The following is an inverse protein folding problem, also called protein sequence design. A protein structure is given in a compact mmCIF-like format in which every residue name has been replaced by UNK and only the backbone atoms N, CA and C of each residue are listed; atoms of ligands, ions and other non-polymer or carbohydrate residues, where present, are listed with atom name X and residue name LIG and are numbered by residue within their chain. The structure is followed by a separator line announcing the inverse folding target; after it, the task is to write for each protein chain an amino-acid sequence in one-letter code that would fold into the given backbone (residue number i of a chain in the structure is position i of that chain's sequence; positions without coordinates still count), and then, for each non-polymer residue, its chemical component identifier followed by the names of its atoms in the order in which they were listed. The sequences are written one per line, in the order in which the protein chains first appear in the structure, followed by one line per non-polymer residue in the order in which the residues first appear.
data_IF_566113488166
#
_entry.id   IF_566113488166
#
_cell.length_a   1.000
_cell.length_b   1.000
_cell.length_c   1.000
_cell.angle_alpha   90.00
_cell.angle_beta   90.00
_cell.angle_gamma   90.00
#
_symmetry.space_group_name_H-M   'P 1'
#
loop_
_entity.id
_entity.type
_entity.pdbx_description
1 polymer ?
#
# COMPACT_ATOMS: atom_id res chain seq x y z
N UNK A 1 -18.59 28.38 -6.10
CA UNK A 1 -17.47 27.19 -6.27
C UNK A 1 -17.40 26.27 -4.98
N UNK A 2 -18.41 25.93 -4.12
CA UNK A 2 -18.71 24.69 -3.16
C UNK A 2 -19.22 23.78 -3.91
N UNK A 3 -19.84 23.92 -4.72
CA UNK A 3 -20.55 22.87 -5.43
C UNK A 3 -19.97 22.20 -6.71
N UNK A 4 -18.57 22.70 -6.81
CA UNK A 4 -17.65 21.73 -7.78
C UNK A 4 -16.99 21.23 -7.38
N UNK A 5 -16.42 21.95 -5.99
CA UNK A 5 -15.45 20.97 -5.28
C UNK A 5 -16.08 19.92 -4.34
N UNK A 6 -17.37 19.35 -4.16
CA UNK A 6 -18.25 18.49 -3.82
C UNK A 6 -18.14 17.39 -4.90
N UNK A 7 -18.71 17.90 -5.56
CA UNK A 7 -18.32 17.04 -7.10
C UNK A 7 -17.29 16.49 -7.68
N UNK A 8 -16.42 16.66 -7.53
CA UNK A 8 -14.61 16.12 -7.72
C UNK A 8 -14.74 15.57 -6.23
N UNK A 9 -14.52 15.55 -5.43
CA UNK A 9 -14.34 14.79 -3.70
C UNK A 9 -15.07 13.00 -4.35
N UNK A 10 -16.53 13.67 -4.75
CA UNK A 10 -17.58 12.60 -4.49
C UNK A 10 -16.71 11.49 -6.27
N UNK A 11 -16.16 12.11 -7.13
CA UNK A 11 -15.80 11.51 -7.88
C UNK A 11 -14.48 11.18 -7.41
N UNK A 12 -13.21 11.27 -7.06
CA UNK A 12 -12.36 10.61 -6.52
C UNK A 12 -12.51 9.48 -5.72
N UNK A 13 -13.43 9.94 -5.13
CA UNK A 13 -14.14 8.78 -3.85
C UNK A 13 -14.73 7.45 -4.62
N UNK A 14 -15.04 7.83 -5.26
CA UNK A 14 -15.59 6.99 -6.58
C UNK A 14 -14.72 5.71 -6.94
N UNK A 15 -14.15 6.75 -8.10
CA UNK A 15 -13.25 6.04 -8.33
C UNK A 15 -11.96 5.49 -7.12
N UNK A 16 -11.31 5.94 -6.45
CA UNK A 16 -10.69 5.29 -5.52
C UNK A 16 -11.36 3.69 -5.10
N UNK A 17 -12.80 4.15 -4.65
CA UNK A 17 -13.59 3.16 -4.42
C UNK A 17 -13.78 1.48 -4.95
N UNK A 18 -13.55 2.37 -6.38
CA UNK A 18 -13.66 1.63 -7.49
C UNK A 18 -12.79 0.35 -7.81
N UNK A 19 -11.43 1.46 -7.58
CA UNK A 19 -9.69 0.88 -7.91
C UNK A 19 -9.36 -0.12 -6.70
N UNK A 20 -9.75 -0.35 -5.66
CA UNK A 20 -9.55 -0.51 -4.53
C UNK A 20 -10.42 -2.23 -4.37
N UNK A 21 -11.38 -2.40 -4.85
CA UNK A 21 -12.39 -3.37 -5.09
C UNK A 21 -12.00 -4.54 -6.50
N UNK A 22 -10.96 -3.74 -7.06
CA UNK A 22 -10.55 -4.65 -8.45
C UNK A 22 -9.10 -5.11 -8.02
N UNK A 23 -8.70 -4.10 -7.31
CA UNK A 23 -6.71 -4.45 -6.76
C UNK A 23 -6.78 -6.25 -6.82
N UNK A 24 -7.54 -6.57 -6.03
CA UNK A 24 -6.94 -8.45 -6.54
C UNK A 24 -7.16 -9.02 -7.07
N UNK A 25 -7.70 -8.25 -8.21
CA UNK A 25 -7.36 -8.58 -9.84
C UNK A 25 -6.08 -8.36 -9.97
N UNK A 26 -5.56 -7.10 -9.65
CA UNK A 26 -4.22 -6.69 -10.41
C UNK A 26 -2.87 -7.57 -9.69
N UNK A 27 -3.33 -7.88 -8.45
CA UNK A 27 -2.48 -8.93 -7.50
C UNK A 27 -2.79 -10.08 -7.90
N UNK A 28 -3.46 -10.86 -8.18
CA UNK A 28 -3.53 -12.00 -9.57
C UNK A 28 -3.08 -12.09 -10.59
N UNK A 29 -3.09 -10.94 -11.26
CA UNK A 29 -2.29 -10.96 -12.35
C UNK A 29 -0.70 -10.92 -12.11
N UNK A 30 -0.97 -9.96 -11.59
CA UNK A 30 0.99 -9.70 -11.64
C UNK A 30 1.75 -10.34 -10.92
N UNK A 31 1.35 -11.67 -10.06
CA UNK A 31 1.44 -13.20 -9.77
C UNK A 31 1.58 -13.97 -10.36
N UNK A 32 0.53 -14.03 -11.33
CA UNK A 32 0.54 -14.88 -12.58
C UNK A 32 1.92 -14.90 -13.32
N UNK A 33 1.88 -13.44 -13.60
CA UNK A 33 3.11 -12.62 -14.77
C UNK A 33 4.29 -13.22 -14.04
N UNK A 34 4.22 -12.73 -12.91
CA UNK A 34 5.23 -13.36 -12.43
C UNK A 34 6.27 -14.55 -12.14
N UNK A 35 4.92 -15.40 -11.76
CA UNK A 35 5.61 -16.65 -12.12
C UNK A 35 5.56 -17.80 -14.02
N UNK A 36 5.54 -16.45 -14.84
CA UNK A 36 5.40 -16.51 -15.74
C UNK A 36 6.86 -15.84 -16.38
N UNK A 37 7.18 -15.09 -16.16
CA UNK A 37 8.60 -14.66 -16.87
C UNK A 37 9.44 -15.48 -15.99
N UNK A 38 9.20 -15.68 -14.98
CA UNK A 38 10.41 -16.59 -14.02
C UNK A 38 10.81 -18.10 -14.62
N UNK A 39 9.65 -18.72 -15.34
CA UNK A 39 8.95 -20.20 -15.72
C UNK A 39 9.94 -20.04 -17.29
N UNK A 40 10.49 -18.91 -17.88
CA UNK A 40 10.94 -19.23 -18.86
C UNK A 40 12.94 -19.34 -18.02
N UNK A 41 13.12 -19.26 -17.31
CA UNK A 41 14.21 -19.19 -16.59
C UNK A 41 14.74 -20.00 -15.56
N UNK A 42 13.36 -21.05 -14.84
CA UNK A 42 13.84 -21.85 -13.62
C UNK A 42 12.87 -23.35 -14.02
N UNK A 43 13.44 -24.66 -13.78
CA UNK A 43 12.72 -25.49 -14.40
C UNK A 43 11.64 -25.63 -13.23
N UNK A 44 12.11 -25.15 -11.98
CA UNK A 44 10.82 -25.54 -11.03
C UNK A 44 10.32 -24.26 -10.43
N UNK A 45 8.99 -24.22 -10.00
CA UNK A 45 8.29 -22.84 -9.68
C UNK A 45 9.15 -22.93 -8.18
N UNK A 46 9.57 -21.29 -8.29
CA UNK A 46 10.06 -20.59 -6.70
C UNK A 46 9.14 -20.82 -5.18
N UNK A 47 7.98 -20.88 -5.86
CA UNK A 47 6.79 -21.36 -4.58
C UNK A 47 6.30 -22.73 -4.67
N UNK A 48 5.65 -23.50 -3.50
CA UNK A 48 5.27 -24.62 -3.72
C UNK A 48 3.90 -24.44 -4.04
N UNK A 49 3.65 -25.49 -5.33
CA UNK A 49 2.22 -25.09 -6.45
C UNK A 49 1.09 -25.17 -5.57
N UNK A 50 0.58 -25.85 -4.38
CA UNK A 50 -0.16 -25.53 -2.91
C UNK A 50 -0.07 -23.84 -2.88
N UNK A 51 0.81 -23.59 -2.59
CA UNK A 51 0.81 -21.91 -1.88
C UNK A 51 0.54 -21.25 -2.89
N UNK A 52 0.76 -21.54 -4.63
CA UNK A 52 0.42 -20.42 -5.37
C UNK A 52 -1.00 -20.23 -5.64
N UNK A 53 -1.88 -21.44 -5.44
CA UNK A 53 -3.17 -21.75 -5.80
C UNK A 53 -3.78 -21.27 -4.99
N UNK A 54 -3.48 -20.94 -3.76
CA UNK A 54 -4.41 -21.09 -2.67
C UNK A 54 -4.36 -19.58 -2.61
N UNK A 55 -2.82 -18.94 -2.94
CA UNK A 55 -2.90 -17.57 -2.86
C UNK A 55 -3.89 -16.74 -4.66
N UNK A 56 -3.63 -17.78 -5.76
CA UNK A 56 -4.28 -16.98 -6.29
C UNK A 56 -6.28 -16.69 -6.55
N UNK A 57 -6.47 -18.39 -6.02
CA UNK A 57 -8.07 -18.37 -6.02
C UNK A 57 -8.32 -17.48 -4.30
N UNK A 58 -7.59 -17.08 -3.90
CA UNK A 58 -8.38 -16.00 -2.93
C UNK A 58 -7.78 -14.99 -3.03
N UNK A 59 -7.03 -14.14 -4.07
CA UNK A 59 -7.47 -13.09 -4.93
C UNK A 59 -8.53 -12.60 -5.24
N UNK A 60 -8.80 -13.82 -6.75
CA UNK A 60 -9.92 -13.94 -7.65
C UNK A 60 -11.18 -13.82 -6.73
N UNK A 61 -11.35 -14.72 -5.69
CA UNK A 61 -12.69 -15.05 -4.91
C UNK A 61 -12.48 -13.71 -4.53
N UNK A 62 -11.37 -12.90 -3.67
CA UNK A 62 -12.07 -11.68 -2.87
C UNK A 62 -12.45 -10.76 -4.04
N UNK A 63 -11.59 -10.58 -4.79
CA UNK A 63 -11.74 -9.64 -6.78
C UNK A 63 -13.84 -9.61 -6.67
N UNK A 64 -13.93 -10.63 -6.66
CA UNK A 64 -14.73 -11.15 -7.15
C UNK A 64 -16.13 -10.88 -6.53
N UNK A 65 -15.69 -11.07 -5.12
CA UNK A 65 -17.14 -10.95 -4.22
C UNK A 65 -16.54 -9.10 -3.92
N UNK A 66 -15.96 -8.53 -3.61
CA UNK A 66 -15.52 -7.09 -3.83
C UNK A 66 -16.03 -6.42 -4.81
N UNK A 67 -16.19 -6.87 -6.41
CA UNK A 67 -16.63 -5.99 -7.76
C UNK A 67 -18.48 -6.81 -7.56
N UNK A 68 -18.53 -7.56 -7.23
CA UNK A 68 -20.38 -7.84 -7.29
C UNK A 68 -20.96 -7.52 -6.00
N UNK A 69 -20.50 -6.09 -5.21
CA UNK A 69 -21.09 -6.48 -3.90
C UNK A 69 -21.18 -7.30 -2.95
N UNK A 70 -20.95 -8.35 -3.07
CA UNK A 70 -20.78 -9.54 -2.12
C UNK A 70 -20.19 -9.29 -1.04
N UNK A 71 -20.69 -9.61 0.29
CA UNK A 71 -19.74 -9.80 1.29
C UNK A 71 -18.19 -8.87 1.60
N UNK A 72 -18.94 -7.12 1.01
CA UNK A 72 -17.56 -6.72 0.42
C UNK A 72 -16.29 -6.66 1.97
N UNK A 73 -16.80 -6.47 2.90
CA UNK A 73 -15.87 -5.67 4.09
C UNK A 73 -15.57 -7.00 4.44
N UNK A 74 -15.80 -8.42 4.31
CA UNK A 74 -15.60 -9.48 4.69
C UNK A 74 -14.30 -9.70 3.91
N UNK A 75 -14.77 -9.90 2.51
CA UNK A 75 -13.48 -9.74 1.65
C UNK A 75 -12.54 -9.06 1.46
N UNK A 76 -12.32 -7.76 2.29
CA UNK A 76 -11.57 -6.79 1.93
C UNK A 76 -10.39 -6.98 3.49
N UNK A 77 -11.15 -7.62 4.65
CA UNK A 77 -10.56 -8.08 5.76
C UNK A 77 -9.55 -9.46 5.41
N UNK A 78 -10.54 -10.38 4.77
CA UNK A 78 -9.52 -11.48 4.02
C UNK A 78 -8.41 -11.13 3.24
N UNK A 79 -9.05 -9.91 2.19
CA UNK A 79 -7.22 -9.79 1.31
C UNK A 79 -6.49 -9.22 2.16
N UNK A 80 -6.77 -8.28 3.16
CA UNK A 80 -5.80 -7.78 3.75
C UNK A 80 -4.90 -8.90 4.76
N UNK A 81 -5.42 -9.53 5.18
CA UNK A 81 -5.00 -11.02 5.82
C UNK A 81 -3.85 -11.94 4.97
N UNK A 82 -4.78 -11.99 3.78
CA UNK A 82 -4.06 -12.87 2.29
C UNK A 82 -2.56 -12.21 2.14
N UNK A 83 -2.64 -10.63 1.80
CA UNK A 83 -1.55 -9.58 1.68
C UNK A 83 -0.43 -9.89 2.30
N UNK A 84 -1.03 -9.79 3.67
CA UNK A 84 0.53 -10.48 4.78
C UNK A 84 0.63 -11.68 4.97
N UNK A 85 0.06 -12.14 4.44
CA UNK A 85 0.86 -14.20 4.48
C UNK A 85 1.63 -14.04 3.30
N UNK A 86 0.99 -13.58 2.20
CA UNK A 86 1.93 -13.37 1.09
C UNK A 86 3.13 -12.69 0.89
N UNK A 87 2.92 -11.67 1.66
CA UNK A 87 4.41 -11.03 2.03
C UNK A 87 5.35 -11.98 2.87
N UNK A 88 4.84 -12.46 4.06
CA UNK A 88 5.93 -13.15 4.40
C UNK A 88 6.27 -14.62 4.39
N UNK A 89 5.33 -14.71 2.99
CA UNK A 89 5.68 -16.00 2.65
C UNK A 89 7.21 -15.39 1.10
N UNK A 90 6.72 -14.31 0.70
CA UNK A 90 7.87 -13.76 -0.31
C UNK A 90 8.88 -13.38 0.69
N UNK A 91 9.19 -13.44 2.27
CA UNK A 91 10.04 -12.87 2.99
C UNK A 91 10.87 -13.88 3.02
N UNK A 92 10.07 -15.14 3.76
CA UNK A 92 11.16 -16.08 4.22
C UNK A 92 11.69 -16.75 3.06
N UNK A 93 10.86 -16.90 2.00
CA UNK A 93 11.68 -17.60 0.60
C UNK A 93 12.79 -17.63 -0.02
N UNK A 94 13.60 -18.96 0.44
CA UNK A 94 14.76 -18.48 -0.20
C UNK A 94 15.07 -18.87 -1.40
N UNK A 95 14.19 -19.50 -2.22
CA UNK A 95 14.11 -20.36 -3.72
C UNK A 95 13.76 -18.94 -4.51
N UNK A 96 13.14 -17.85 -4.30
CA UNK A 96 13.11 -16.35 -5.10
C UNK A 96 14.23 -15.84 -5.45
N UNK A 97 15.75 -16.00 -4.96
CA UNK A 97 16.86 -15.70 -4.65
C UNK A 97 16.96 -14.44 -5.27
N UNK A 98 15.82 -13.61 -4.42
CA UNK A 98 16.05 -11.98 -4.13
C UNK A 98 16.63 -11.46 -3.22
N UNK A 99 17.66 -9.97 -3.52
CA UNK A 99 18.36 -9.56 -2.47
C UNK A 99 17.56 -9.39 -1.07
N UNK A 100 17.97 -9.21 0.06
CA UNK A 100 17.85 -8.49 1.31
C UNK A 100 16.78 -7.34 1.04
N UNK A 101 17.19 -6.63 0.70
CA UNK A 101 16.58 -4.82 0.25
C UNK A 101 15.21 -4.88 -0.55
N UNK A 102 15.39 -5.88 -1.84
CA UNK A 102 14.31 -6.30 -2.78
C UNK A 102 12.98 -7.40 -1.86
N UNK A 103 13.64 -7.81 -0.75
CA UNK A 103 12.44 -8.51 -0.17
C UNK A 103 11.77 -7.42 1.16
N UNK A 104 12.66 -6.88 1.39
CA UNK A 104 12.03 -5.64 2.37
C UNK A 104 11.25 -5.02 1.79
N UNK A 105 11.56 -4.34 0.48
CA UNK A 105 11.11 -3.03 -0.81
C UNK A 105 10.03 -3.84 -1.14
N UNK A 106 9.38 -5.08 -1.35
CA UNK A 106 8.17 -5.84 -1.49
C UNK A 106 7.08 -5.83 -0.05
N UNK A 107 7.97 -6.32 0.51
CA UNK A 107 6.70 -6.56 2.00
C UNK A 107 6.26 -5.43 2.67
N UNK A 108 7.37 -3.79 2.47
CA UNK A 108 6.67 -3.28 3.18
C UNK A 108 5.27 -2.30 2.25
N UNK A 109 5.63 -2.68 1.34
CA UNK A 109 4.29 -2.15 0.39
C UNK A 109 3.00 -3.05 0.56
N UNK A 110 3.22 -4.34 0.72
CA UNK A 110 2.06 -5.46 0.99
C UNK A 110 1.57 -5.14 2.49
N UNK A 111 2.06 -4.72 3.58
CA UNK A 111 2.19 -4.45 4.72
C UNK A 111 1.04 -2.99 4.39
N UNK A 112 1.33 -2.07 3.70
CA UNK A 112 1.24 -0.65 3.78
C UNK A 112 -0.69 -0.95 2.89
N UNK A 113 -0.44 -1.85 1.41
CA UNK A 113 -1.62 -2.24 0.78
C UNK A 113 -2.72 -2.89 2.14
N UNK A 114 -2.06 -3.70 2.77
CA UNK A 114 -3.46 -4.95 3.87
C UNK A 114 -3.84 -3.71 4.99
N UNK A 115 -2.78 -2.41 4.90
CA UNK A 115 -3.39 -1.56 5.76
C UNK A 115 -4.39 -0.95 5.53
N UNK A 116 -4.56 -0.40 4.36
CA UNK A 116 -5.53 0.17 3.18
C UNK A 116 -6.80 -0.81 3.29
N UNK A 117 -6.67 -1.88 2.93
CA UNK A 117 -7.74 -2.73 2.83
C UNK A 117 -8.76 -2.80 4.34
N UNK A 118 -8.19 -2.84 5.46
CA UNK A 118 -8.28 -2.77 6.34
C UNK A 118 -9.21 -1.57 6.81
N UNK A 119 -8.57 -0.25 6.67
CA UNK A 119 -9.21 0.85 6.39
C UNK A 119 -10.37 1.02 5.31
N UNK A 120 -10.33 -0.01 4.40
CA UNK A 120 -10.98 0.28 3.50
C UNK A 120 -13.05 -0.38 3.99
N UNK A 121 -12.18 -1.54 4.60
CA UNK A 121 -13.58 -2.49 5.19
C UNK A 121 -14.23 -1.52 6.23
N UNK A 122 -13.47 -0.82 7.11
CA UNK A 122 -14.27 -0.06 7.69
C UNK A 122 -15.04 1.50 7.13
N UNK A 123 -14.57 1.46 6.27
CA UNK A 123 -15.06 2.40 5.59
C UNK A 123 -16.48 2.49 5.04
N UNK A 124 -15.79 0.68 4.59
CA UNK A 124 -17.70 -0.08 4.31
C UNK A 124 -18.79 0.00 4.91
N UNK A 125 -18.61 -0.28 6.50
CA UNK A 125 -19.50 -1.03 7.44
C UNK A 125 -20.17 0.51 7.71
N UNK A 126 -21.53 -0.21 8.02
CA UNK A 126 -22.63 1.52 8.62
C UNK A 126 -22.49 1.34 9.57
N UNK A 127 -22.54 0.94 10.52
CA UNK A 127 -22.21 0.33 12.29
C UNK A 127 -21.12 1.42 13.08
N UNK A 128 -21.34 2.61 13.65
CA UNK A 128 -20.19 2.63 13.98
C UNK A 128 -19.13 2.60 15.01
N UNK A 129 -20.23 1.81 16.12
CA UNK A 129 -19.50 1.27 17.30
C UNK A 129 -18.02 0.14 16.82
N UNK A 130 -18.51 -0.58 16.42
CA UNK A 130 -17.47 -2.20 16.23
C UNK A 130 -16.61 -1.55 15.34
N UNK A 131 -16.19 -0.73 14.91
CA UNK A 131 -15.22 -0.15 13.89
C UNK A 131 -13.88 0.50 14.58
N UNK A 132 -13.55 0.69 15.83
CA UNK A 132 -12.80 1.51 16.16
C UNK A 132 -11.41 0.77 16.48
N UNK A 133 -11.09 -0.67 16.47
CA UNK A 133 -10.44 -1.54 17.20
C UNK A 133 -10.01 -1.74 15.77
N UNK A 134 -10.53 -2.02 15.05
CA UNK A 134 -10.28 -2.99 13.01
C UNK A 134 -9.74 -1.47 12.29
N UNK A 135 -9.97 -0.21 12.78
CA UNK A 135 -9.69 1.09 12.44
C UNK A 135 -8.50 1.11 12.78
N UNK A 136 -8.19 0.81 14.28
CA UNK A 136 -7.12 1.25 14.66
C UNK A 136 -5.86 0.34 14.02
N UNK A 137 -6.07 -1.06 13.81
CA UNK A 137 -5.40 -2.05 13.14
C UNK A 137 -4.59 -1.39 11.85
N UNK A 138 -5.40 -1.41 10.80
CA UNK A 138 -5.07 -0.66 9.83
C UNK A 138 -4.10 0.86 9.95
N UNK A 139 -4.46 1.46 10.94
CA UNK A 139 -3.43 2.78 11.35
C UNK A 139 -2.29 2.14 11.42
N UNK A 140 -2.47 1.53 12.45
CA UNK A 140 -1.03 1.05 13.26
C UNK A 140 -0.09 0.01 12.09
N UNK A 141 -1.02 -0.52 10.86
CA UNK A 141 -0.17 -1.20 9.62
C UNK A 141 0.08 0.15 8.63
N UNK A 142 -0.46 1.24 8.42
CA UNK A 142 -0.21 2.12 7.89
C UNK A 142 1.19 2.89 7.74
N UNK A 143 1.27 2.94 9.73
CA UNK A 143 2.43 3.47 10.17
C UNK A 143 3.66 2.66 10.26
N UNK A 144 3.38 1.03 10.51
CA UNK A 144 4.31 0.31 10.51
C UNK A 144 4.78 0.63 8.92
N UNK A 145 4.48 0.24 7.66
CA UNK A 145 4.40 0.88 6.37
C UNK A 145 5.43 1.96 5.77
N UNK A 146 5.20 3.11 7.27
CA UNK A 146 5.74 4.39 6.47
C UNK A 146 7.02 4.39 7.42
N UNK A 147 7.01 3.15 8.44
CA UNK A 147 8.37 3.26 9.25
C UNK A 147 9.47 2.51 8.48
N UNK A 148 8.91 1.49 7.72
CA UNK A 148 9.54 0.55 6.77
C UNK A 148 10.19 1.24 5.81
N UNK A 149 9.32 2.08 4.93
CA UNK A 149 9.02 2.95 3.85
C UNK A 149 10.67 3.93 4.09
N UNK A 150 10.61 4.53 5.43
CA UNK A 150 11.41 5.24 5.71
C UNK A 150 13.19 4.64 6.42
N UNK A 151 12.89 3.57 6.64
CA UNK A 151 14.30 2.76 7.15
C UNK A 151 14.62 2.11 5.56
N UNK A 152 14.08 2.17 5.00
CA UNK A 152 14.32 1.66 3.38
C UNK A 152 15.47 2.70 2.89
N UNK A 153 14.59 3.70 2.60
CA UNK A 153 15.05 4.83 1.92
C UNK A 153 16.50 5.40 2.79
N UNK A 154 16.50 5.56 4.33
CA UNK A 154 17.68 5.54 4.96
C UNK A 154 18.68 4.29 5.02
N UNK A 155 18.58 3.33 4.55
CA UNK A 155 19.90 1.88 4.71
C UNK A 155 19.74 1.74 3.28
N UNK A 156 19.07 1.52 2.40
CA UNK A 156 19.34 1.04 1.02
C UNK A 156 20.22 1.88 0.68
N UNK A 157 21.47 1.49 0.07
CA UNK A 157 22.29 2.49 -1.16
C UNK A 157 21.30 2.28 -2.37
N UNK A 158 20.70 1.52 -2.69
CA UNK A 158 19.62 1.05 -4.09
C UNK A 158 19.09 2.25 -4.07
N UNK A 159 17.96 2.02 -2.77
CA UNK A 159 16.98 3.25 -2.86
C UNK A 159 17.19 4.42 -2.99
N UNK A 160 18.53 5.20 -2.00
CA UNK A 160 19.28 6.36 -1.85
C UNK A 160 19.64 6.66 -3.28
N UNK A 161 20.24 5.80 -4.00
CA UNK A 161 20.93 6.10 -5.50
C UNK A 161 19.60 6.20 -6.85
N UNK A 162 18.61 5.78 -6.28
CA UNK A 162 17.46 5.86 -6.77
C UNK A 162 17.30 7.37 -6.85
N UNK A 163 17.02 7.90 -5.46
CA UNK A 163 16.05 8.89 -4.95
C UNK A 163 16.93 9.97 -5.69
N UNK A 164 18.12 10.26 -4.93
CA UNK A 164 19.17 11.06 -5.92
C UNK A 164 19.16 11.52 -7.32
N UNK A 165 19.56 10.52 -7.92
CA UNK A 165 19.09 10.19 -9.35
C UNK A 165 18.17 10.91 -10.11
N UNK A 166 17.07 10.58 -9.71
CA UNK A 166 15.98 10.71 -10.19
C UNK A 166 14.49 11.89 -9.60
N UNK A 167 14.76 12.36 -8.36
CA UNK A 167 14.41 13.38 -8.08
C UNK A 167 15.03 14.65 -8.51
N UNK A 168 13.88 15.47 -9.08
CA UNK A 168 14.94 17.32 -9.31
C UNK A 168 15.10 17.62 -8.06
N UNK A 169 17.04 18.05 -7.67
CA UNK A 169 17.66 19.04 -7.21
C UNK A 169 18.02 17.56 -6.22
N UNK A 170 18.19 16.29 -6.16
CA UNK A 170 18.24 15.00 -5.44
C UNK A 170 19.62 14.99 -4.98
N UNK A 171 19.47 16.57 -3.98
CA UNK A 171 20.81 16.03 -2.71
C UNK A 171 20.04 15.06 -1.74
N UNK A 172 21.17 15.11 -0.73
CA UNK A 172 21.24 14.25 0.54
C UNK A 172 20.14 15.14 1.30
N UNK A 173 20.04 16.45 1.48
CA UNK A 173 19.06 17.17 2.42
C UNK A 173 17.77 17.28 1.81
N UNK A 174 17.37 17.19 0.71
CA UNK A 174 16.13 16.99 -0.25
C UNK A 174 15.69 15.35 0.18
N UNK A 175 16.80 14.32 0.22
CA UNK A 175 16.45 12.85 0.70
C UNK A 175 16.15 12.98 2.27
N UNK A 176 16.64 13.45 2.81
CA UNK A 176 16.62 13.64 4.64
C UNK A 176 15.79 14.11 5.07
N UNK A 177 14.69 15.20 4.20
CA UNK A 177 13.97 16.06 4.69
C UNK A 177 12.45 15.05 4.11
N UNK A 178 12.53 14.14 2.90
CA UNK A 178 11.60 13.08 2.73
C UNK A 178 11.24 12.17 3.59
N UNK A 179 12.46 11.58 4.35
CA UNK A 179 12.56 10.31 5.27
C UNK A 179 12.03 11.23 6.75
N UNK A 180 12.20 12.39 6.75
CA UNK A 180 11.91 12.87 8.07
C UNK A 180 10.15 13.20 7.69
N UNK A 181 9.36 13.62 6.44
CA UNK A 181 8.20 13.98 6.72
C UNK A 181 7.57 12.14 6.43
N UNK A 182 8.41 11.18 5.78
CA UNK A 182 7.39 10.12 5.84
C UNK A 182 7.54 9.18 7.29
N UNK A 183 8.41 9.16 8.45
CA UNK A 183 8.56 9.43 9.78
C UNK A 183 7.54 10.47 9.90
N UNK A 184 7.39 11.28 10.47
CA UNK A 184 6.97 12.20 10.76
C UNK A 184 4.90 11.93 10.14
N UNK A 185 4.94 11.34 9.39
CA UNK A 185 3.28 10.56 8.52
C UNK A 185 3.40 9.78 9.65
N UNK A 186 4.37 8.69 9.94
CA UNK A 186 4.57 7.61 10.78
C UNK A 186 3.43 7.66 12.50
N UNK A 187 4.37 8.82 12.96
CA UNK A 187 4.02 8.75 14.04
C UNK A 187 2.77 9.61 14.40
N UNK A 188 2.02 9.94 12.82
CA UNK A 188 0.50 10.78 13.00
C UNK A 188 -0.28 9.48 12.97
N UNK A 189 -0.19 8.18 12.26
CA UNK A 189 -0.79 7.65 11.77
C UNK A 189 -0.36 6.30 13.03
N UNK A 190 0.67 5.97 13.81
CA UNK A 190 0.66 5.11 15.44
C UNK A 190 -0.31 5.36 16.17
N UNK A 191 -0.47 6.61 16.86
CA UNK A 191 -1.35 7.02 17.33
C UNK A 191 -2.41 7.33 17.36
N UNK A 192 -3.19 7.72 16.00
CA UNK A 192 -4.00 7.98 15.55
C UNK A 192 -4.61 9.52 15.50
N UNK A 193 -3.44 10.79 15.67
CA UNK A 193 -3.15 11.73 16.08
C UNK A 193 -3.36 12.45 14.00
N UNK A 194 -4.08 13.74 13.88
CA UNK A 194 -3.52 14.81 12.66
C UNK A 194 -3.71 13.52 10.94
N UNK A 195 -4.87 12.20 11.19
CA UNK A 195 -4.94 11.21 10.22
C UNK A 195 -4.87 11.59 9.04
N UNK A 196 -6.32 13.16 8.66
CA UNK A 196 -6.47 13.48 7.71
C UNK A 196 -5.47 14.37 6.71
N UNK A 197 -4.81 15.30 7.64
CA UNK A 197 -3.18 15.83 7.55
C UNK A 197 -2.52 15.09 6.85
N UNK A 198 -1.69 14.34 7.82
CA UNK A 198 -0.84 13.38 7.15
C UNK A 198 -0.78 12.43 5.71
N UNK A 199 -2.58 11.92 5.56
CA UNK A 199 -2.78 11.67 4.59
C UNK A 199 -2.81 12.32 3.12
N UNK A 200 -3.43 13.85 3.44
CA UNK A 200 -2.91 14.39 2.58
C UNK A 200 -1.49 14.92 1.69
N UNK A 201 -0.36 14.62 2.98
CA UNK A 201 0.60 15.09 2.78
C UNK A 201 1.18 14.12 2.26
N UNK A 202 0.92 12.51 2.31
CA UNK A 202 1.33 11.38 2.17
C UNK A 202 0.99 10.89 0.57
N UNK A 203 -0.51 11.35 0.00
CA UNK A 203 -0.65 11.55 -1.45
C UNK A 203 0.19 11.61 -2.28
N UNK A 204 0.89 12.95 -1.69
CA UNK A 204 1.72 14.11 -2.17
C UNK A 204 3.05 13.05 -2.32
N UNK A 205 3.65 12.75 -1.27
CA UNK A 205 5.15 11.89 -1.25
C UNK A 205 4.52 10.63 -1.91
N UNK A 206 3.97 9.91 -1.72
CA UNK A 206 4.01 8.42 -2.26
C UNK A 206 3.57 8.71 -4.21
N UNK A 207 3.06 9.39 -4.42
CA UNK A 207 2.80 9.88 -5.81
C UNK A 207 4.27 10.70 -6.24
N UNK A 208 4.96 11.88 -5.49
CA UNK A 208 6.15 11.80 -6.13
C UNK A 208 7.46 10.74 -6.17
N UNK A 209 7.13 10.03 -5.59
CA UNK A 209 8.00 8.37 -5.06
C UNK A 209 8.01 7.36 -6.42
N UNK A 210 6.53 7.47 -6.15
CA UNK A 210 5.91 6.50 -7.34
C UNK A 210 6.43 7.30 -8.90
N UNK A 211 5.99 8.47 -8.92
CA UNK A 211 6.32 9.24 -10.27
C UNK A 211 7.95 9.19 -11.18
N UNK A 212 8.51 9.91 -9.58
CA UNK A 212 9.82 9.87 -10.06
C UNK A 212 10.74 9.04 -9.97
N UNK A 213 10.67 7.51 -8.81
CA UNK A 213 11.42 6.66 -8.70
C UNK A 213 11.14 5.38 -9.23
N UNK A 214 9.68 4.97 -8.94
CA UNK A 214 9.79 3.48 -9.56
C UNK A 214 9.32 3.46 -10.82
N UNK A 215 8.49 4.66 -11.94
CA UNK A 215 8.02 4.68 -12.93
C UNK A 215 9.35 4.57 -13.84
N UNK A 216 10.61 4.73 -13.23
CA UNK A 216 11.92 4.57 -14.11
C UNK A 216 11.84 2.99 -14.25
N UNK A 217 11.14 2.32 -14.90
CA UNK A 217 11.30 0.80 -15.24
C UNK A 217 12.39 0.09 -15.57
N UNK A 218 13.39 0.83 -16.63
CA UNK A 218 14.34 1.07 -17.19
C UNK A 218 15.94 0.89 -16.17
N UNK A 219 15.43 1.68 -15.61
CA UNK A 219 16.71 2.12 -14.02
C UNK A 219 16.09 0.64 -13.28
N UNK A 220 15.23 0.43 -12.76
CA UNK A 220 15.17 -1.17 -12.27
C UNK A 220 15.40 -2.40 -12.75
N UNK A 221 15.06 -2.72 -13.54
CA UNK A 221 15.21 -3.54 -14.49
C UNK A 221 16.27 -3.67 -15.64
N UNK A 222 17.66 -2.21 -15.61
CA UNK A 222 18.53 -2.72 -16.29
C UNK A 222 19.64 -2.30 -15.56
N UNK A 223 19.98 -1.64 -14.29
CA UNK A 223 20.64 -1.41 -13.84
C UNK A 223 20.40 -2.30 -12.57
N UNK A 224 19.35 -2.54 -11.68
CA UNK A 224 19.39 -3.34 -10.86
C UNK A 224 18.92 -4.53 -10.81
N UNK A 225 18.74 -5.39 -11.90
CA UNK A 225 18.08 -6.93 -11.77
C UNK A 225 17.18 -6.98 -11.47
N UNK A 226 16.04 -6.66 -11.47
CA UNK A 226 14.58 -6.47 -10.62
C UNK A 226 13.65 -7.13 -11.98
N UNK A 227 12.87 -7.82 -11.50
CA UNK A 227 12.19 -8.65 -12.88
C UNK A 227 11.03 -7.79 -12.90
N UNK A 228 11.01 -7.58 -14.51
CA UNK A 228 9.76 -6.28 -14.93
C UNK A 228 8.38 -6.60 -14.04
N UNK A 229 7.66 -8.08 -14.10
CA UNK A 229 6.55 -8.07 -13.17
C UNK A 229 6.64 -7.35 -11.88
N UNK A 230 7.92 -8.03 -11.45
CA UNK A 230 7.89 -7.33 -9.93
C UNK A 230 8.20 -5.97 -9.54
N UNK A 231 8.30 -5.26 -10.32
CA UNK A 231 8.38 -3.92 -10.82
C UNK A 231 7.16 -3.19 -11.16
N UNK A 232 6.66 -3.75 -11.87
CA UNK A 232 5.01 -3.51 -12.21
C UNK A 232 4.62 -3.49 -10.88
N UNK A 233 4.49 -4.99 -10.58
CA UNK A 233 3.67 -4.74 -9.36
C UNK A 233 3.37 -4.29 -8.00
N UNK A 234 5.46 -3.46 -7.76
CA UNK A 234 5.88 -2.10 -6.53
C UNK A 234 5.24 -1.22 -7.19
N UNK A 235 4.89 -0.86 -8.38
CA UNK A 235 4.13 0.28 -8.88
C UNK A 235 2.28 0.02 -8.08
N UNK A 236 2.07 -0.68 -8.72
CA UNK A 236 0.23 -0.73 -8.77
C UNK A 236 0.49 -1.47 -7.19
N UNK A 237 1.04 -1.71 -6.57
CA UNK A 237 0.79 -1.54 -4.83
C UNK A 237 1.35 -0.34 -4.21
N UNK A 238 1.83 0.48 -5.09
CA UNK A 238 1.94 2.20 -4.90
C UNK A 238 0.39 2.99 -5.24
N UNK A 239 0.22 2.37 -6.16
CA UNK A 239 -1.39 3.27 -6.85
C UNK A 239 -2.45 2.83 -5.84
N UNK A 240 -2.69 1.08 -5.54
CA UNK A 240 -3.23 1.09 -4.40
C UNK A 240 -3.28 1.77 -3.04
N UNK A 241 -2.04 2.15 -2.49
CA UNK A 241 -1.98 2.79 -1.27
C UNK A 241 -2.51 3.92 -1.23
N UNK A 242 -1.84 4.88 -2.44
CA UNK A 242 -2.48 6.33 -3.24
C UNK A 242 -4.02 6.53 -3.14
N UNK A 243 -5.11 5.10 -3.77
CA UNK A 243 -5.97 5.32 -3.51
C UNK A 243 -6.32 5.01 -2.07
N UNK A 244 -6.27 4.35 -1.50
CA UNK A 244 -6.43 3.90 0.04
C UNK A 244 -6.20 5.47 0.77
N UNK A 245 -5.68 6.20 0.17
CA UNK A 245 -4.74 7.90 1.05
C UNK A 245 -6.34 8.73 0.91
N UNK A 246 -6.38 8.69 -0.63
CA UNK A 246 -7.65 9.57 -1.62
C UNK A 246 -8.94 8.64 -0.73
N UNK A 247 -8.97 7.42 -0.66
CA UNK A 247 -10.20 7.11 0.10
C UNK A 247 -10.27 7.57 1.44
N UNK A 248 -9.37 7.47 2.17
CA UNK A 248 -9.22 7.93 3.68
C UNK A 248 -9.41 9.66 3.70
N UNK A 249 -8.93 10.39 2.89
CA UNK A 249 -9.13 12.03 2.28
C UNK A 249 -10.76 12.41 2.30
N UNK A 250 -11.59 11.72 1.34
CA UNK A 250 -12.86 11.99 0.90
C UNK A 250 -13.84 11.21 1.49
N UNK A 251 -13.38 10.48 2.88
CA UNK A 251 -14.22 9.66 3.73
C UNK A 251 -14.83 10.85 4.39
N UNK A 252 -16.22 10.99 4.15
CA UNK A 252 -17.40 12.07 5.36
C UNK A 252 -17.23 11.58 6.59
N UNK A 253 -17.21 10.24 7.24
CA UNK A 253 -16.92 10.28 8.16
C UNK A 253 -15.87 10.78 9.08
N UNK A 254 -15.97 11.95 9.39
CA UNK A 254 -15.12 12.61 9.97
C UNK A 254 -15.55 11.87 11.50
N UNK A 255 -14.39 11.29 11.82
CA UNK A 255 -14.08 11.38 13.86
C UNK A 255 -14.04 12.58 13.92
N UNK A 256 -15.51 13.01 14.69
CA UNK A 256 -14.98 14.10 15.82
C UNK A 256 -14.56 13.94 16.87
N UNK A 257 -13.17 14.40 16.94
CA UNK A 257 -12.61 14.09 18.05
C UNK A 257 -13.24 14.02 19.28
N UNK A 258 -12.61 13.36 20.01
CA UNK A 258 -13.64 13.12 21.40
C UNK A 258 -12.54 14.79 22.11
N UNK A 259 -12.89 15.51 22.39
CA UNK A 259 -12.82 16.36 23.28
C UNK A 259 -13.16 15.91 24.75
N UNK A 260 -12.26 14.96 25.09
CA UNK A 260 -12.59 14.54 26.76
C UNK A 260 -12.49 15.92 27.56
N UNK A 261 -13.66 16.44 27.92
CA UNK A 261 -13.96 16.83 28.90
C UNK A 261 -13.56 17.37 29.95
N UNK A 262 -12.93 19.12 29.79
CA UNK A 262 -13.60 20.12 30.34
C UNK A 262 -14.76 19.80 31.26
N UNK A 263 -14.99 19.13 32.06
CA UNK A 263 -16.00 19.28 33.39
C UNK A 263 -16.01 19.83 34.47
N UNK A 264 -15.67 21.34 34.60
CA UNK A 264 -16.02 22.17 35.85
C UNK A 264 -16.87 20.68 36.53
N UNK A 265 -16.84 20.39 37.68
CA UNK A 265 -16.99 20.66 39.11
C UNK A 265 -16.04 20.14 39.99
#
# INVERSE_FOLDING_TARGET
MSASLGSMLNTARWFSTFALSRYPFVNALTFLMLLAERASWEKYPPLEPNTIYIHLALFLICGICMSFNMKKRLAAVIQACQIIVFAITVYINRKLRYSRWLKVRLCHRMVGVAGFFILYSCVLNTSRQKTSQMRRVGETLVGIYLIFASYILYESPEDKRAFLRHVPGGDMFVLYAYIALLAGCAACFLPGYFQHNASQLLIVLVTLGTVMVDLDINYWIRQRGIHYWTQFRLITDNLCIICGLVMCVTSKKRVHFSSTKEKCY
#
